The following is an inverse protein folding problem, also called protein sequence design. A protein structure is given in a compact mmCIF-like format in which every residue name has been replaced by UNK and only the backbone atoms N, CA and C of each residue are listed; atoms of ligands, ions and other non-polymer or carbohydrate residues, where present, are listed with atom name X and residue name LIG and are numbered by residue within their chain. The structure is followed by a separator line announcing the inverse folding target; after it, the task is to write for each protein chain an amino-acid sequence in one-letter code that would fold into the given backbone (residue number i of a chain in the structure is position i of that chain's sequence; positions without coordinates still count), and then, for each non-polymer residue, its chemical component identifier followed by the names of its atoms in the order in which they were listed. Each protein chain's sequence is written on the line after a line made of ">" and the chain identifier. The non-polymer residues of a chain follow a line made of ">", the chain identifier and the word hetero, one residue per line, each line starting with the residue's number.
data_IF_963447284611
#
_entry.id   IF_963447284611
#
_cell.length_a   1.000
_cell.length_b   1.000
_cell.length_c   1.000
_cell.angle_alpha   90.00
_cell.angle_beta   90.00
_cell.angle_gamma   90.00
#
_symmetry.space_group_name_H-M   'P 1'
#
loop_
_entity.id
_entity.type
_entity.pdbx_description
1 polymer ?
#
# COMPACT_ATOMS: atom_id res chain seq x y z
N UNK A 1 16.78 -11.07 -3.67
CA UNK A 1 15.79 -9.74 -3.49
C UNK A 1 16.55 -9.14 -2.98
N UNK A 2 16.26 -7.72 -2.80
CA UNK A 2 16.11 -6.75 -1.78
C UNK A 2 15.23 -5.87 -1.10
N UNK A 3 15.02 -6.57 -0.26
CA UNK A 3 13.95 -5.77 0.63
C UNK A 3 14.07 -4.96 1.72
N UNK A 4 13.29 -4.21 2.15
CA UNK A 4 12.91 -3.00 3.39
C UNK A 4 12.89 -3.85 4.67
N UNK A 5 13.50 -3.33 5.54
CA UNK A 5 13.21 -4.27 6.80
C UNK A 5 11.69 -3.58 6.88
N UNK A 6 10.98 -4.50 8.43
CA UNK A 6 10.24 -4.35 8.89
C UNK A 6 10.06 -2.87 10.03
N UNK A 7 9.33 -2.06 10.47
CA UNK A 7 9.08 -0.95 11.01
C UNK A 7 9.22 -1.30 12.16
N UNK A 8 10.02 -1.14 13.20
CA UNK A 8 10.29 -0.78 14.08
C UNK A 8 9.16 -1.52 15.09
N UNK A 9 8.23 -0.20 15.05
CA UNK A 9 6.67 -0.42 15.77
C UNK A 9 5.56 -1.66 15.02
N UNK A 10 5.68 -2.30 13.88
CA UNK A 10 5.21 -3.33 13.40
C UNK A 10 5.76 -4.26 14.31
N UNK A 11 7.17 -4.41 14.15
CA UNK A 11 8.00 -5.44 15.29
C UNK A 11 7.31 -5.67 17.03
N UNK A 12 6.96 -4.00 17.11
CA UNK A 12 6.58 -4.32 18.73
C UNK A 12 5.20 -4.63 19.01
N UNK A 13 4.42 -4.49 17.95
CA UNK A 13 2.93 -4.24 17.92
C UNK A 13 2.45 -6.11 17.77
N UNK A 14 2.06 -6.57 18.33
CA UNK A 14 1.21 -7.99 17.78
C UNK A 14 -0.18 -7.77 17.14
N UNK A 15 -0.33 -6.82 16.95
CA UNK A 15 -1.80 -6.22 16.40
C UNK A 15 -1.34 -5.46 14.71
N UNK A 16 -0.22 -5.28 15.08
CA UNK A 16 0.53 -4.78 13.43
C UNK A 16 -0.17 -5.47 11.92
N UNK A 17 -0.63 -4.71 11.03
CA UNK A 17 -1.01 -5.32 9.96
C UNK A 17 0.00 -4.48 8.84
N UNK A 18 0.81 -5.49 7.94
CA UNK A 18 0.97 -5.03 6.76
C UNK A 18 -0.14 -4.83 5.67
N UNK A 19 -0.01 -3.31 5.21
CA UNK A 19 -0.98 -3.44 3.99
C UNK A 19 -1.02 -3.69 2.80
N UNK A 20 0.19 -3.21 2.51
CA UNK A 20 0.62 -3.38 1.10
C UNK A 20 1.93 -3.42 1.10
N UNK A 21 2.53 -4.36 -0.08
CA UNK A 21 4.11 -4.34 -0.05
C UNK A 21 4.46 -4.11 -1.58
N UNK A 22 5.43 -3.50 -2.23
CA UNK A 22 5.58 -2.95 -3.97
C UNK A 22 6.99 -3.61 -3.94
N UNK A 23 7.42 -4.02 -5.21
CA UNK A 23 8.36 -4.01 -6.04
C UNK A 23 8.77 -3.99 -7.51
N UNK A 24 9.95 -3.76 -7.35
CA UNK A 24 10.20 -3.43 -8.94
C UNK A 24 10.07 -4.76 -9.68
N UNK A 25 10.28 -5.21 -10.22
CA UNK A 25 10.77 -6.84 -11.28
C UNK A 25 10.21 -7.04 -12.38
N UNK A 26 10.39 -8.09 -12.97
CA UNK A 26 10.57 -8.02 -14.47
C UNK A 26 10.38 -6.70 -15.11
N UNK A 27 11.02 -5.93 -15.24
CA UNK A 27 10.98 -4.46 -15.86
C UNK A 27 8.97 -3.87 -15.30
N UNK A 28 8.80 -4.29 -14.26
CA UNK A 28 7.64 -3.77 -14.08
C UNK A 28 6.97 -3.43 -12.51
N UNK A 29 6.22 -3.22 -12.23
CA UNK A 29 5.83 -2.48 -10.84
C UNK A 29 4.68 -3.76 -10.07
N UNK A 30 5.60 -4.50 -9.15
CA UNK A 30 4.06 -5.49 -8.81
C UNK A 30 3.90 -5.26 -6.74
N UNK A 31 2.56 -5.03 -6.79
CA UNK A 31 1.83 -4.84 -5.81
C UNK A 31 1.15 -6.19 -4.82
N UNK A 32 1.57 -6.24 -3.63
CA UNK A 32 0.64 -7.28 -2.84
C UNK A 32 -0.31 -6.12 -1.89
N UNK A 33 -1.54 -6.31 -2.02
CA UNK A 33 -2.50 -5.64 -1.26
C UNK A 33 -3.27 -6.44 -0.36
N UNK A 34 -3.46 -6.10 0.87
CA UNK A 34 -4.36 -6.84 2.13
C UNK A 34 -5.56 -5.31 1.83
N UNK A 35 -6.77 -6.22 1.07
CA UNK A 35 -7.72 -5.46 1.04
C UNK A 35 -8.53 -5.97 2.28
N UNK A 36 -9.92 -5.49 2.92
CA UNK A 36 -10.76 -6.14 3.86
C UNK A 36 -9.75 -5.19 5.35
N UNK A 37 -9.01 -4.47 5.22
CA UNK A 37 -8.25 -4.67 6.80
C UNK A 37 -8.70 -3.38 7.36
N UNK A 38 -9.90 -3.08 6.84
CA UNK A 38 -10.74 -1.80 7.37
C UNK A 38 -12.21 -2.50 7.93
N UNK A 39 -12.43 -3.64 7.28
CA UNK A 39 -13.61 -4.21 7.48
C UNK A 39 -14.36 -3.88 8.90
N UNK A 40 -13.77 -4.47 9.89
CA UNK A 40 -14.44 -3.73 11.60
C UNK A 40 -14.29 -2.48 11.66
N UNK A 41 -13.99 -1.76 11.28
CA UNK A 41 -13.72 -0.31 11.63
C UNK A 41 -15.01 0.65 10.85
N UNK A 42 -15.25 1.74 11.63
CA UNK A 42 -16.24 2.60 10.84
C UNK A 42 -15.99 2.91 9.83
N UNK A 43 -14.34 3.37 9.41
CA UNK A 43 -13.95 4.20 8.39
C UNK A 43 -14.18 3.62 7.18
N UNK A 44 -15.00 4.13 5.73
CA UNK A 44 -14.81 3.70 4.84
C UNK A 44 -13.25 3.34 4.28
N UNK A 45 -12.79 1.94 3.58
CA UNK A 45 -11.29 1.52 3.74
C UNK A 45 -11.10 2.18 2.19
N UNK A 46 -12.44 2.97 1.34
CA UNK A 46 -11.39 3.50 0.04
C UNK A 46 -11.40 5.32 0.63
N UNK A 47 -11.59 5.40 1.29
CA UNK A 47 -11.00 6.70 2.63
C UNK A 47 -9.69 6.48 2.82
N UNK A 48 -10.17 5.47 3.72
CA UNK A 48 -8.32 4.90 4.37
C UNK A 48 -7.42 4.81 3.67
N UNK A 49 -7.41 4.36 2.51
CA UNK A 49 -6.37 3.86 1.30
C UNK A 49 -6.15 5.45 1.01
N UNK A 50 -6.96 6.76 0.76
CA UNK A 50 -7.07 7.73 -0.06
C UNK A 50 -6.11 8.49 1.34
N UNK A 51 -6.15 8.83 2.63
CA UNK A 51 -5.49 8.97 3.47
C UNK A 51 -4.30 8.62 3.36
N UNK A 52 -3.75 6.90 3.09
CA UNK A 52 -2.12 6.55 3.35
C UNK A 52 -1.53 6.78 2.11
N UNK A 53 -2.55 7.00 1.03
CA UNK A 53 -1.42 7.34 -0.14
C UNK A 53 -0.94 9.32 -0.27
N UNK A 54 -1.74 9.80 0.72
CA UNK A 54 -1.52 10.87 0.83
C UNK A 54 0.21 11.49 1.92
N UNK A 55 -0.54 10.74 2.89
CA UNK A 55 0.79 10.39 3.72
C UNK A 55 1.99 9.99 3.54
N UNK A 56 2.13 8.83 2.10
CA UNK A 56 3.09 8.11 1.28
C UNK A 56 3.60 9.21 0.57
N UNK A 57 3.01 9.71 -0.09
CA UNK A 57 3.08 11.56 -1.09
C UNK A 57 4.07 12.19 -0.46
N UNK A 58 3.77 12.27 1.38
CA UNK A 58 4.33 13.56 2.24
C UNK A 58 5.78 13.10 2.42
N UNK A 59 5.84 11.97 2.83
CA UNK A 59 6.93 10.55 2.74
C UNK A 59 7.84 10.83 2.07
N UNK A 60 7.31 10.75 0.52
CA UNK A 60 8.22 10.61 -0.14
C UNK A 60 8.50 12.38 -0.52
N UNK A 61 8.31 13.03 -0.63
CA UNK A 61 8.35 14.35 -0.60
C UNK A 61 9.55 15.01 0.41
N UNK A 62 9.56 14.84 1.54
CA UNK A 62 10.57 14.47 2.39
C UNK A 62 11.77 13.96 2.26
N UNK A 63 11.45 12.66 1.96
CA UNK A 63 12.90 11.94 1.59
C UNK A 63 13.82 11.94 0.11
N UNK A 64 12.76 12.52 -0.62
CA UNK A 64 13.37 12.89 -2.26
C UNK A 64 14.77 14.18 -1.54
N UNK A 65 13.35 15.20 -1.05
CA UNK A 65 13.91 16.20 -0.38
C UNK A 65 15.17 16.67 0.49
N UNK A 66 15.57 15.67 1.38
CA UNK A 66 16.43 15.17 2.36
C UNK A 66 17.91 14.78 1.58
N UNK A 67 17.66 13.44 0.61
CA UNK A 67 18.05 13.00 -0.54
C UNK A 67 18.85 13.45 -0.93
N UNK A 68 18.18 14.36 -1.74
CA UNK A 68 18.68 15.14 -3.32
C UNK A 68 18.89 16.44 -3.23
N UNK A 69 18.45 16.81 -1.58
CA UNK A 69 19.11 18.68 -1.47
C UNK A 69 17.65 19.27 -2.32
N UNK A 70 17.10 19.17 -3.07
CA UNK A 70 15.80 19.39 -3.47
C UNK A 70 14.81 20.43 -2.45
N UNK A 71 14.01 21.91 -2.60
CA UNK A 71 13.13 22.24 -1.97
C UNK A 71 12.15 21.50 -1.82
N UNK A 72 11.60 21.33 -0.88
CA UNK A 72 10.38 20.26 -0.56
C UNK A 72 9.34 20.03 -1.43
N UNK A 73 8.88 22.14 -1.79
CA UNK A 73 7.46 21.89 -2.39
C UNK A 73 8.03 21.81 -3.72
N UNK A 74 9.46 22.10 -4.36
CA UNK A 74 9.01 21.40 -5.97
C UNK A 74 9.18 19.90 -5.58
N UNK A 75 9.95 19.05 -5.21
CA UNK A 75 9.86 17.66 -5.05
C UNK A 75 7.96 17.04 -4.86
N UNK A 76 6.97 17.64 -3.46
CA UNK A 76 6.02 17.21 -3.80
C UNK A 76 4.84 18.04 -4.65
N UNK A 77 5.41 19.06 -5.87
CA UNK A 77 4.21 19.26 -6.65
C UNK A 77 4.92 18.45 -8.23
N UNK A 78 5.85 17.97 -8.29
CA UNK A 78 6.38 17.10 -9.10
C UNK A 78 6.08 15.85 -8.80
N UNK A 79 5.51 15.22 -7.85
CA UNK A 79 5.45 14.05 -7.74
C UNK A 79 3.85 14.28 -7.83
N UNK A 80 3.10 15.27 -7.35
CA UNK A 80 1.42 15.32 -7.58
C UNK A 80 1.54 15.36 -9.03
N UNK A 81 2.09 16.07 -10.10
CA UNK A 81 2.22 16.00 -11.11
C UNK A 81 2.02 14.39 -12.18
N UNK A 82 3.20 14.02 -11.67
CA UNK A 82 3.58 12.81 -12.15
C UNK A 82 2.65 12.07 -12.09
N UNK A 83 2.04 11.90 -10.54
CA UNK A 83 0.54 10.81 -10.19
C UNK A 83 -0.34 10.87 -10.84
N UNK A 84 -0.55 12.17 -11.03
CA UNK A 84 -1.85 12.82 -11.76
C UNK A 84 -2.06 12.25 -14.09
N UNK A 85 -1.01 12.57 -14.22
CA UNK A 85 -0.42 12.02 -15.30
C UNK A 85 -0.56 10.50 -15.57
N UNK A 86 0.01 10.08 -14.45
CA UNK A 86 -0.47 8.21 -14.76
C UNK A 86 -1.75 7.57 -14.15
N UNK A 87 -2.40 8.76 -13.64
CA UNK A 87 -4.01 8.45 -13.18
C UNK A 87 -4.90 8.76 -14.91
N UNK A 88 -4.28 9.52 -15.36
CA UNK A 88 -4.70 10.17 -16.15
C UNK A 88 -4.62 9.42 -17.90
N UNK A 89 -3.73 8.72 -17.99
CA UNK A 89 -2.94 8.00 -19.06
C UNK A 89 -1.98 6.83 -18.55
N UNK A 90 -2.33 5.65 -17.83
CA UNK A 90 -1.56 4.89 -17.19
C UNK A 90 -0.34 4.48 -18.27
N UNK A 91 0.85 4.13 -17.96
CA UNK A 91 2.42 3.74 -18.37
C UNK A 91 2.10 2.44 -17.97
N UNK A 92 1.92 1.72 -17.74
CA UNK A 92 1.86 0.36 -17.55
C UNK A 92 0.74 -0.67 -16.78
N UNK A 93 0.43 -1.56 -17.30
CA UNK A 93 -0.70 -2.26 -16.92
C UNK A 93 -0.96 -2.72 -15.30
N UNK A 94 -2.14 -2.90 -14.21
CA UNK A 94 -2.11 -3.35 -13.31
C UNK A 94 -1.43 -4.72 -12.14
N UNK A 95 -0.39 -4.88 -12.15
CA UNK A 95 0.04 -6.15 -12.07
C UNK A 95 0.20 -6.65 -10.41
N UNK A 96 0.19 -7.66 -9.92
CA UNK A 96 0.10 -8.00 -8.17
C UNK A 96 -1.32 -8.98 -8.02
N UNK A 97 -1.35 -9.21 -6.73
CA UNK A 97 -2.23 -9.73 -6.10
C UNK A 97 -3.10 -9.28 -5.22
N UNK A 98 -3.96 -9.67 -4.77
CA UNK A 98 -4.83 -9.64 -3.31
C UNK A 98 -4.26 -10.67 -2.10
N UNK A 99 -4.20 -10.31 -1.22
CA UNK A 99 -3.39 -10.96 -0.41
C UNK A 99 -4.41 -11.82 0.39
N UNK A 100 -5.56 -11.48 0.15
CA UNK A 100 -6.90 -12.29 0.52
C UNK A 100 -8.40 -12.46 -1.07
N UNK A 101 -8.71 -13.12 -0.98
CA UNK A 101 -9.64 -12.95 -1.62
C UNK A 101 -11.06 -13.28 -0.73
N UNK A 102 -12.34 -12.89 -0.75
CA UNK A 102 -13.22 -12.80 -0.05
C UNK A 102 -13.58 -14.29 0.26
N UNK A 103 -13.52 -15.35 -0.96
CA UNK A 103 -13.88 -16.78 -0.73
C UNK A 103 -12.72 -17.54 0.08
N UNK A 104 -11.29 -16.96 1.01
CA UNK A 104 -10.43 -17.90 1.34
C UNK A 104 -11.15 -17.78 3.00
N UNK A 105 -12.65 -17.32 3.47
CA UNK A 105 -12.87 -17.86 4.80
C UNK A 105 -13.29 -19.29 4.86
N UNK A 106 -12.76 -20.13 5.59
CA UNK A 106 -13.22 -21.42 5.38
C UNK A 106 -14.72 -21.29 6.26
N UNK A 107 -16.01 -22.51 5.70
CA UNK A 107 -16.99 -22.25 6.06
C UNK A 107 -17.09 -22.77 7.75
N UNK A 108 -17.78 -22.04 8.15
CA UNK A 108 -17.88 -21.89 9.74
C UNK A 108 -18.99 -22.90 9.91
N UNK A 109 -18.59 -24.16 9.88
CA UNK A 109 -19.57 -25.22 10.90
C UNK A 109 -20.48 -26.36 10.03
N UNK A 110 -19.39 -27.21 9.67
CA UNK A 110 -20.57 -28.37 9.70
C UNK A 110 -19.73 -29.47 10.61
N UNK A 111 -20.70 -29.24 11.62
CA UNK A 111 -20.20 -29.93 13.13
C UNK A 111 -20.93 -31.52 13.18
N UNK A 112 -19.84 -32.44 13.13
CA UNK A 112 -19.90 -33.72 12.68
C UNK A 112 -21.07 -34.35 13.69
N UNK A 113 -22.20 -34.63 13.43
CA UNK A 113 -22.99 -35.39 14.58
C UNK A 113 -22.91 -36.49 14.44
N UNK A 114 -22.82 -37.49 15.90
CA UNK A 114 -22.38 -38.68 16.16
C UNK A 114 -23.84 -39.54 15.74
#
# INVERSE_FOLDING_TARGET
>A
MKEQPIPDAAMRDPAATELARIWVAEHGLHCVLRIGAYDETPIDEARAWGMMLADLLRHLGRGLSDYYRRDPVEVVDVLLEAMRDELASPSSPIEGGLARSRDDEPEAGQAKAH
#
